data_IF_155575503306
#
_entry.id   IF_155575503306
#
_cell.length_a   1.000
_cell.length_b   1.000
_cell.length_c   1.000
_cell.angle_alpha   90.00
_cell.angle_beta   90.00
_cell.angle_gamma   90.00
#
_symmetry.space_group_name_H-M   'P 1'
#
loop_
_entity.id
_entity.type
_entity.pdbx_description
1 polymer ?
#
# COMPACT_ATOMS: atom_id res chain seq x y z
N UNK A 1 -23.76 -16.95 -12.27
CA UNK A 1 -22.36 -16.45 -12.50
C UNK A 1 -22.24 -15.04 -11.59
N UNK A 2 -22.26 -15.15 -10.67
CA UNK A 2 -22.02 -14.80 -9.37
C UNK A 2 -20.01 -13.72 -9.89
N UNK A 3 -20.72 -12.69 -10.55
CA UNK A 3 -19.62 -11.63 -10.65
C UNK A 3 -19.63 -10.98 -9.37
N UNK A 4 -18.53 -11.76 -8.46
CA UNK A 4 -18.77 -10.93 -7.21
C UNK A 4 -17.86 -9.45 -7.38
N UNK A 5 -18.16 -8.46 -7.59
CA UNK A 5 -17.18 -7.28 -8.19
C UNK A 5 -16.00 -7.14 -7.34
N UNK A 6 -14.79 -7.43 -7.82
CA UNK A 6 -13.78 -7.40 -7.29
C UNK A 6 -13.60 -5.58 -6.73
N UNK A 7 -13.27 -5.33 -5.76
CA UNK A 7 -13.45 -3.90 -5.27
C UNK A 7 -12.10 -3.30 -5.77
N UNK A 8 -11.61 -1.78 -6.54
CA UNK A 8 -10.83 -1.34 -6.70
C UNK A 8 -10.18 -0.40 -5.63
N UNK A 9 -8.78 -0.96 -5.08
CA UNK A 9 -8.13 0.25 -4.53
C UNK A 9 -6.52 0.66 -5.23
N UNK A 10 -6.33 1.87 -5.16
CA UNK A 10 -4.93 1.92 -6.04
C UNK A 10 -3.89 2.32 -5.09
N UNK A 11 -2.93 2.60 -5.51
CA UNK A 11 -1.53 3.07 -5.02
C UNK A 11 -0.62 3.65 -5.55
N UNK A 12 0.23 4.86 -5.17
CA UNK A 12 1.08 5.86 -5.62
C UNK A 12 2.20 5.97 -4.88
N UNK A 13 3.58 6.23 -5.45
CA UNK A 13 4.16 6.64 -4.95
C UNK A 13 4.80 7.95 -5.41
N UNK A 14 5.38 9.39 -4.50
CA UNK A 14 5.42 10.25 -4.87
C UNK A 14 6.54 10.49 -5.44
N UNK A 15 7.61 9.70 -5.22
CA UNK A 15 8.81 9.96 -5.72
C UNK A 15 9.24 11.37 -5.26
N UNK A 16 9.89 11.93 -6.75
CA UNK A 16 10.44 13.48 -6.63
C UNK A 16 9.51 14.10 -7.34
N UNK A 17 8.32 13.70 -8.05
CA UNK A 17 7.25 14.00 -8.66
C UNK A 17 7.76 15.47 -8.16
N UNK A 18 6.95 16.80 -9.10
CA UNK A 18 6.16 18.32 -8.55
C UNK A 18 4.58 17.67 -8.03
N UNK A 19 4.45 18.44 -7.12
CA UNK A 19 2.76 18.08 -6.89
C UNK A 19 1.61 18.08 -7.52
N UNK A 20 1.76 18.94 -8.88
CA UNK A 20 0.56 19.00 -9.98
C UNK A 20 0.89 17.84 -10.65
N UNK A 21 1.90 17.54 -10.87
CA UNK A 21 2.03 15.79 -11.36
C UNK A 21 1.52 14.81 -10.87
N UNK A 22 1.89 14.79 -9.56
CA UNK A 22 1.12 13.87 -8.75
C UNK A 22 -0.59 14.16 -8.67
N UNK A 23 -1.12 15.14 -8.51
CA UNK A 23 -1.97 15.41 -8.53
C UNK A 23 -3.41 14.72 -9.85
N UNK A 24 -2.13 15.02 -10.52
CA UNK A 24 -3.04 14.62 -12.64
C UNK A 24 -3.05 13.18 -12.29
N UNK A 25 -1.89 12.61 -11.73
CA UNK A 25 -2.09 11.05 -11.87
C UNK A 25 -3.41 10.41 -11.14
N UNK A 26 -3.57 11.22 -9.75
CA UNK A 26 -4.93 11.39 -8.78
C UNK A 26 -5.95 10.85 -9.99
N UNK A 27 -6.27 12.29 -9.73
CA UNK A 27 -7.49 13.38 -10.97
C UNK A 27 -7.92 11.98 -12.50
N UNK A 28 -6.52 11.69 -13.01
CA UNK A 28 -6.54 10.66 -14.12
C UNK A 28 -7.03 9.31 -13.67
N UNK A 29 -7.30 8.84 -12.45
CA UNK A 29 -7.69 7.71 -11.73
C UNK A 29 -8.60 7.83 -11.09
N UNK A 30 -9.58 9.09 -10.78
CA UNK A 30 -10.73 9.66 -10.23
C UNK A 30 -10.52 9.31 -8.71
N UNK A 31 -9.16 9.10 -8.44
CA UNK A 31 -8.83 9.18 -6.90
C UNK A 31 -9.21 11.01 -6.51
N UNK A 32 -10.56 10.25 -5.20
CA UNK A 32 -11.30 11.23 -4.20
C UNK A 32 -10.23 11.47 -2.78
N UNK A 33 -9.79 10.22 -2.41
CA UNK A 33 -9.17 9.55 -1.38
C UNK A 33 -7.81 9.51 -1.38
N UNK A 34 -6.83 10.02 -0.44
CA UNK A 34 -5.56 9.54 -0.44
C UNK A 34 -4.93 9.14 0.71
N UNK A 35 -4.41 7.80 1.79
CA UNK A 35 -4.55 7.36 2.57
C UNK A 35 -2.92 7.24 2.21
N UNK A 36 -2.42 8.39 3.40
CA UNK A 36 -0.62 8.24 3.72
C UNK A 36 -0.35 7.43 4.60
N UNK A 37 0.69 6.33 4.02
CA UNK A 37 1.22 5.14 5.13
C UNK A 37 2.54 5.34 5.46
N UNK A 38 3.06 6.19 4.96
CA UNK A 38 4.41 7.27 5.60
C UNK A 38 4.42 6.73 6.62
N UNK A 39 5.56 6.04 7.68
CA UNK A 39 5.57 6.80 9.03
C UNK A 39 5.57 7.82 9.66
N UNK A 40 6.49 8.47 8.69
CA UNK A 40 6.73 10.14 8.94
C UNK A 40 6.66 10.85 7.55
N UNK A 41 5.52 11.59 7.66
CA UNK A 41 5.29 12.34 6.53
C UNK A 41 5.76 13.11 6.46
N UNK A 42 6.77 13.74 6.91
CA UNK A 42 7.46 14.86 6.78
C UNK A 42 8.91 14.52 6.08
N UNK A 43 9.53 15.84 5.19
CA UNK A 43 10.44 15.71 4.18
C UNK A 43 11.22 16.69 3.75
N UNK A 44 12.34 17.40 4.47
CA UNK A 44 13.34 18.68 3.74
C UNK A 44 13.53 18.31 2.52
N UNK A 45 13.38 17.36 2.15
CA UNK A 45 14.10 17.31 0.64
C UNK A 45 12.88 17.44 -0.62
N UNK A 46 11.91 16.90 0.08
CA UNK A 46 10.39 17.46 -0.46
C UNK A 46 8.91 17.79 -0.27
N UNK A 47 9.71 19.55 0.39
CA UNK A 47 8.27 20.41 1.25
C UNK A 47 7.04 19.89 1.01
N UNK A 48 7.08 20.00 -0.49
CA UNK A 48 5.59 19.56 -0.85
C UNK A 48 4.75 18.08 -0.33
N UNK A 49 5.53 17.25 -0.07
CA UNK A 49 4.95 15.99 0.23
C UNK A 49 4.85 15.89 1.90
N UNK A 50 5.12 17.12 2.65
CA UNK A 50 4.97 17.38 3.91
C UNK A 50 3.49 17.27 4.37
N UNK A 51 3.35 16.89 5.55
CA UNK A 51 1.61 16.38 6.18
C UNK A 51 0.84 17.49 5.43
N UNK A 52 1.27 18.61 6.20
CA UNK A 52 -0.11 19.59 6.41
C UNK A 52 0.15 20.95 4.30
N UNK A 53 1.47 20.51 3.60
CA UNK A 53 1.60 21.18 2.53
C UNK A 53 0.61 20.46 1.56
N UNK A 54 1.01 18.62 1.48
CA UNK A 54 0.31 17.89 1.07
C UNK A 54 -1.60 17.55 1.25
N UNK A 55 -2.02 18.07 1.90
CA UNK A 55 -3.05 18.35 2.45
C UNK A 55 -3.82 18.82 1.93
N UNK A 56 -3.18 19.95 2.30
CA UNK A 56 -3.42 21.82 1.76
C UNK A 56 -3.73 21.52 0.06
N UNK A 57 -2.51 20.92 -0.60
CA UNK A 57 -2.77 20.99 -2.26
C UNK A 57 -3.68 20.22 -2.63
N UNK A 58 -4.10 18.90 -2.36
CA UNK A 58 -5.28 17.95 -2.16
C UNK A 58 -6.35 18.66 -1.87
N UNK A 59 -6.97 19.03 -1.07
CA UNK A 59 -7.46 20.21 -0.41
C UNK A 59 -8.26 20.70 -1.96
N UNK A 60 -7.49 21.60 -2.36
CA UNK A 60 -7.62 22.55 -3.33
C UNK A 60 -8.35 22.11 -4.43
N UNK A 61 -7.89 20.22 -4.56
CA UNK A 61 -8.30 20.06 -5.79
C UNK A 61 -9.26 18.98 -5.10
N UNK A 62 -10.27 19.06 -4.15
CA UNK A 62 -11.48 18.29 -3.51
C UNK A 62 -11.11 16.86 -3.33
N UNK A 63 -9.61 16.16 -3.19
CA UNK A 63 -9.17 15.02 -2.64
C UNK A 63 -8.97 14.72 -1.41
N UNK A 64 -9.55 14.54 -0.40
CA UNK A 64 -8.99 13.78 0.97
C UNK A 64 -8.47 13.16 1.42
N UNK A 65 -7.55 13.93 2.09
CA UNK A 65 -6.24 13.20 2.98
C UNK A 65 -6.36 12.33 4.10
N UNK A 66 -5.84 11.45 4.43
CA UNK A 66 -5.64 10.73 5.79
C UNK A 66 -4.50 10.14 5.68
N UNK A 67 -3.87 9.99 7.24
CA UNK A 67 -2.54 9.55 7.53
C UNK A 67 -2.66 7.80 8.57
N UNK A 68 -2.32 7.04 7.75
CA UNK A 68 -2.72 6.06 8.46
C UNK A 68 -1.32 5.29 9.44
N UNK A 69 -0.29 6.25 10.19
CA UNK A 69 0.93 5.67 10.61
C UNK A 69 1.37 4.29 11.01
N UNK A 70 -0.23 3.90 11.75
CA UNK A 70 0.03 1.93 12.01
C UNK A 70 0.59 1.05 10.18
N UNK A 71 0.22 1.72 9.08
CA UNK A 71 0.68 0.91 7.96
C UNK A 71 2.21 1.34 7.93
N UNK A 72 2.97 2.12 8.50
CA UNK A 72 4.09 2.72 8.37
C UNK A 72 4.90 1.65 7.87
N UNK A 73 6.17 2.09 7.15
CA UNK A 73 7.50 1.05 6.22
C UNK A 73 8.62 1.21 7.42
N UNK A 74 8.46 1.54 8.45
CA UNK A 74 10.11 1.70 9.24
C UNK A 74 9.96 0.86 10.38
N UNK A 75 10.30 -0.63 10.14
CA UNK A 75 9.99 -1.30 11.18
C UNK A 75 11.26 -2.60 10.75
N UNK A 76 11.88 -2.98 12.53
CA UNK A 76 12.83 -3.78 12.49
C UNK A 76 12.14 -5.09 12.75
N UNK A 77 12.97 -6.31 11.87
CA UNK A 77 12.90 -7.38 12.49
C UNK A 77 12.93 -8.28 13.29
N UNK A 78 11.67 -8.88 13.77
CA UNK A 78 11.63 -9.88 14.90
C UNK A 78 13.08 -11.05 14.69
N UNK A 79 14.09 -11.56 15.54
CA UNK A 79 14.71 -12.61 15.61
C UNK A 79 14.01 -13.61 15.01
N UNK A 80 13.03 -13.77 15.34
CA UNK A 80 12.05 -15.21 15.23
C UNK A 80 11.21 -15.11 13.99
N UNK A 81 11.64 -14.12 13.32
CA UNK A 81 10.89 -13.66 11.92
C UNK A 81 10.18 -14.89 11.17
N UNK A 82 9.09 -15.68 11.06
CA UNK A 82 8.76 -16.63 9.94
C UNK A 82 9.16 -16.28 8.73
N UNK A 83 9.54 -15.15 7.68
CA UNK A 83 9.59 -14.50 6.49
C UNK A 83 11.37 -14.56 5.63
N UNK A 84 11.30 -15.79 5.69
CA UNK A 84 12.78 -15.83 5.82
C UNK A 84 13.53 -15.72 4.43
N UNK A 85 12.45 -15.25 3.43
CA UNK A 85 12.79 -15.36 1.70
C UNK A 85 12.60 -13.87 1.84
N UNK A 86 12.46 -13.29 2.79
CA UNK A 86 12.86 -11.58 2.98
C UNK A 86 14.01 -11.46 3.15
N UNK A 87 15.20 -11.02 2.04
CA UNK A 87 16.57 -10.82 2.65
C UNK A 87 16.68 -9.41 2.86
N UNK A 88 16.20 -8.57 2.83
CA UNK A 88 16.09 -6.71 3.26
C UNK A 88 15.55 -6.76 4.53
N UNK A 89 15.65 -6.73 5.75
CA UNK A 89 15.70 -6.35 7.08
C UNK A 89 14.55 -5.62 7.19
N UNK A 90 14.11 -4.25 5.92
CA UNK A 90 13.14 -3.77 6.24
C UNK A 90 11.66 -4.50 5.78
N UNK A 91 12.04 -4.65 4.84
CA UNK A 91 10.84 -5.68 4.64
C UNK A 91 10.52 -6.95 5.08
N UNK A 92 11.59 -7.67 6.03
CA UNK A 92 10.70 -8.75 7.15
C UNK A 92 10.50 -8.07 8.07
N UNK A 93 10.83 -6.63 8.88
CA UNK A 93 10.21 -6.33 9.68
C UNK A 93 9.17 -5.42 9.43
N UNK A 94 8.84 -5.40 7.81
CA UNK A 94 7.55 -4.80 7.84
C UNK A 94 6.55 -6.37 7.81
N UNK A 95 6.80 -6.89 7.50
CA UNK A 95 6.39 -8.24 7.03
C UNK A 95 5.85 -9.25 8.64
N UNK A 96 7.03 -8.61 9.61
CA UNK A 96 6.46 -9.21 10.52
C UNK A 96 5.41 -7.90 11.35
N UNK A 97 4.97 -6.81 11.33
CA UNK A 97 4.56 -5.80 11.93
C UNK A 97 3.32 -6.09 11.48
N UNK A 98 2.47 -6.70 10.09
CA UNK A 98 1.36 -7.20 9.77
C UNK A 98 0.98 -7.92 9.81
N UNK A 99 1.56 -8.78 11.25
CA UNK A 99 0.74 -9.49 11.87
C UNK A 99 -0.03 -8.72 13.50
N UNK A 100 0.57 -7.16 13.57
CA UNK A 100 0.49 -6.58 14.98
C UNK A 100 -1.09 -5.99 14.82
N UNK A 101 -1.96 -5.94 16.28
CA UNK A 101 -3.06 -5.01 15.94
C UNK A 101 -3.18 -3.64 15.16
N UNK A 102 -1.82 -3.00 15.61
CA UNK A 102 -1.88 -1.38 15.15
C UNK A 102 -1.88 -1.67 13.42
N UNK A 103 -1.43 -2.39 12.97
CA UNK A 103 -1.43 -2.82 11.87
C UNK A 103 -2.95 -3.21 11.11
N UNK A 104 -3.57 -4.38 11.97
CA UNK A 104 -4.81 -4.70 11.42
C UNK A 104 -5.83 -3.30 11.86
N UNK A 105 -5.84 -2.97 12.93
CA UNK A 105 -6.67 -2.11 12.64
C UNK A 105 -7.07 -0.32 11.64
N UNK A 106 -5.53 -0.01 11.12
CA UNK A 106 -5.54 0.62 9.85
C UNK A 106 -5.91 -0.29 8.88
N UNK A 107 -5.89 -1.22 8.83
CA UNK A 107 -6.01 -2.49 7.24
C UNK A 107 -7.48 -2.03 7.39
N UNK A 108 -8.26 -2.23 8.44
CA UNK A 108 -9.38 -2.08 8.50
C UNK A 108 -10.08 -0.74 8.22
N UNK A 109 -9.61 0.23 8.68
CA UNK A 109 -9.33 2.07 8.54
C UNK A 109 -9.90 1.56 6.75
N UNK A 110 -8.08 1.58 6.15
CA UNK A 110 -7.96 1.56 4.55
C UNK A 110 -9.37 1.03 3.94
N UNK A 111 -9.50 -0.46 4.07
CA UNK A 111 -10.74 -0.78 3.48
C UNK A 111 -11.98 -0.21 3.68
N UNK A 112 -12.14 0.11 5.17
CA UNK A 112 -13.59 0.96 4.88
C UNK A 112 -13.19 2.12 4.11
N UNK A 113 -12.64 2.71 3.94
CA UNK A 113 -12.20 3.93 3.13
C UNK A 113 -12.85 3.78 2.09
N UNK A 114 -11.80 2.17 1.34
CA UNK A 114 -12.04 2.59 0.19
C UNK A 114 -13.14 1.78 -0.34
N UNK A 115 -14.44 1.17 0.75
CA UNK A 115 -15.54 0.71 -0.03
C UNK A 115 -16.20 1.62 -0.26
N UNK A 116 -15.64 2.92 0.38
CA UNK A 116 -16.70 3.72 0.51
C UNK A 116 -16.79 4.73 -0.51
N UNK A 117 -15.01 5.44 -0.86
CA UNK A 117 -14.19 5.96 -1.98
C UNK A 117 -13.10 5.60 -2.60
N UNK A 118 -13.52 6.04 -4.18
CA UNK A 118 -12.22 5.38 -4.74
C UNK A 118 -10.79 6.54 -4.06
N UNK A 119 -10.03 5.11 -3.88
CA UNK A 119 -8.97 5.55 -2.57
C UNK A 119 -7.56 4.83 -2.89
N UNK A 120 -6.25 6.27 -3.21
CA UNK A 120 -5.49 5.39 -3.44
C UNK A 120 -4.50 5.28 -2.01
N UNK A 121 -3.69 4.76 -1.54
CA UNK A 121 -2.86 4.55 -0.55
C UNK A 121 -1.21 5.03 -1.18
N UNK A 122 -0.61 5.59 -0.57
CA UNK A 122 0.95 6.31 -1.02
C UNK A 122 2.09 6.00 -0.10
N UNK A 123 2.94 6.10 -0.55
CA UNK A 123 4.48 6.28 -0.05
C UNK A 123 5.35 7.05 -1.18
N UNK A 124 6.40 7.03 -0.23
CA UNK A 124 7.97 8.14 -0.94
C UNK A 124 8.05 7.49 -2.17
N UNK A 125 8.54 6.03 -2.19
CA UNK A 125 9.12 5.13 -3.55
C UNK A 125 8.37 5.22 -4.71
N UNK A 126 9.38 5.42 -5.73
CA UNK A 126 8.14 5.86 -6.54
C UNK A 126 8.09 4.38 -7.42
N UNK A 127 9.00 3.54 -7.04
CA UNK A 127 8.95 2.06 -7.33
C UNK A 127 8.21 1.11 -6.50
N UNK A 128 7.05 0.38 -6.58
CA UNK A 128 5.82 0.14 -6.15
C UNK A 128 6.46 -0.85 -5.21
N UNK A 129 7.68 -1.98 -6.16
CA UNK A 129 8.12 -3.08 -5.57
C UNK A 129 9.50 -3.07 -4.84
N UNK A 130 9.57 -1.91 -4.73
CA UNK A 130 11.13 -1.61 -3.58
C UNK A 130 10.56 -0.91 -2.30
N UNK A 131 9.35 -0.78 -2.34
CA UNK A 131 8.99 0.01 -0.64
C UNK A 131 7.38 -1.32 -0.24
N UNK A 132 7.27 -1.21 1.19
CA UNK A 132 6.43 -1.40 1.95
C UNK A 132 4.80 -1.37 1.17
N UNK A 133 4.50 -1.09 0.43
CA UNK A 133 3.80 -1.08 -0.42
C UNK A 133 3.54 -2.18 -1.10
N UNK A 134 4.22 -2.49 -1.47
CA UNK A 134 4.56 -4.15 -1.69
C UNK A 134 3.63 -5.49 -1.43
N UNK A 135 4.22 -5.08 -0.19
CA UNK A 135 3.33 -6.19 0.97
C UNK A 135 2.11 -5.57 1.96
N UNK A 136 1.76 -4.30 1.66
CA UNK A 136 0.08 -3.90 1.94
C UNK A 136 -0.50 -4.29 0.58
N UNK A 137 0.03 -4.43 -0.41
CA UNK A 137 -0.85 -4.85 -2.13
C UNK A 137 -1.04 -6.55 -1.79
N UNK A 138 -0.16 -7.13 -1.23
CA UNK A 138 0.02 -8.65 -1.50
C UNK A 138 -0.80 -8.80 -0.56
N UNK A 139 -1.54 -8.71 0.60
CA UNK A 139 -2.39 -8.55 1.91
C UNK A 139 -3.64 -8.22 1.14
N UNK A 140 -3.77 -7.10 0.27
CA UNK A 140 -5.32 -6.67 -0.12
C UNK A 140 -5.34 -7.58 -1.30
N UNK A 141 -4.50 -8.11 -2.27
CA UNK A 141 -4.73 -8.84 -3.22
C UNK A 141 -5.41 -10.43 -2.64
N UNK A 142 -4.69 -11.14 -1.58
CA UNK A 142 -5.12 -11.98 -0.70
C UNK A 142 -6.25 -11.84 -0.57
N UNK A 143 -6.50 -10.68 0.64
CA UNK A 143 -8.07 -10.10 0.60
C UNK A 143 -9.33 -10.11 -0.50
N UNK A 144 -9.08 -10.45 -1.79
CA UNK A 144 -9.93 -9.81 -2.83
C UNK A 144 -9.70 -8.65 -3.44
N UNK A 145 -8.65 -8.10 -3.50
CA UNK A 145 -9.36 -6.57 -3.89
C UNK A 145 -8.33 -6.17 -5.28
N UNK A 146 -8.85 -6.08 -6.15
CA UNK A 146 -8.19 -5.46 -7.72
C UNK A 146 -7.46 -4.17 -6.67
N UNK A 147 -6.06 -4.25 -6.55
CA UNK A 147 -4.31 -3.69 -6.24
C UNK A 147 -4.34 -3.21 -7.61
N UNK A 148 -4.18 -1.52 -7.99
CA UNK A 148 -3.39 -1.19 -8.72
C UNK A 148 -2.57 0.08 -8.63
N UNK A 149 -1.28 -0.11 -9.22
CA UNK A 149 -0.17 0.70 -8.82
C UNK A 149 -0.09 2.17 -9.91
N UNK A 150 -0.69 2.87 -9.77
CA UNK A 150 -0.89 4.40 -10.78
C UNK A 150 0.72 4.59 -10.80
N UNK A 151 1.20 4.41 -12.31
CA UNK A 151 3.00 4.81 -12.47
C UNK A 151 2.59 6.21 -13.22
N UNK A 152 1.98 7.10 -14.43
CA UNK A 152 1.56 7.85 -14.71
C UNK A 152 0.15 8.32 -15.68
N UNK A 153 -0.16 9.56 -15.34
CA UNK A 153 -1.10 9.87 -15.93
C UNK A 153 -1.38 8.50 -17.37
N UNK A 154 -2.75 8.39 -17.53
CA UNK A 154 -3.09 7.26 -18.22
C UNK A 154 -2.06 5.78 -18.55
N UNK A 155 -1.33 5.58 -17.04
CA UNK A 155 -0.30 4.40 -17.01
C UNK A 155 -0.60 3.82 -15.60
N UNK A 156 -0.93 2.84 -15.75
CA UNK A 156 -1.23 1.94 -14.30
C UNK A 156 -0.68 0.59 -14.57
N UNK A 157 -0.40 -0.44 -13.89
CA UNK A 157 0.07 -1.73 -13.61
C UNK A 157 -0.94 -2.29 -12.51
N UNK A 158 -1.48 -3.56 -12.69
CA UNK A 158 -2.30 -4.43 -11.70
C UNK A 158 -1.02 -5.30 -10.73
N UNK A 159 -1.39 -4.94 -10.08
CA UNK A 159 -0.43 -5.43 -8.87
C UNK A 159 -0.64 -7.13 -9.01
N UNK A 160 0.67 -7.73 -8.91
CA UNK A 160 1.06 -9.44 -8.92
C UNK A 160 1.46 -9.54 -7.71
N UNK A 161 1.15 -10.54 -6.98
CA UNK A 161 1.60 -11.44 -5.42
C UNK A 161 2.75 -11.47 -5.84
N UNK A 162 3.47 -11.26 -4.95
CA UNK A 162 5.42 -11.46 -4.71
C UNK A 162 5.16 -12.92 -4.75
N UNK A 163 6.02 -14.10 -5.50
CA UNK A 163 6.21 -15.34 -6.17
C UNK A 163 7.15 -15.68 -4.72
N UNK A 164 7.51 -15.23 -3.51
CA UNK A 164 7.42 -15.86 -2.17
C UNK A 164 6.69 -16.07 -1.26
N UNK A 165 5.64 -15.16 -1.62
CA UNK A 165 4.49 -15.27 -0.38
C UNK A 165 3.19 -16.38 -0.55
N UNK A 166 2.97 -16.59 0.70
CA UNK A 166 1.98 -17.89 0.77
C UNK A 166 0.95 -17.51 1.72
N UNK A 167 0.12 -17.97 2.12
CA UNK A 167 -0.99 -17.81 2.70
C UNK A 167 -0.83 -19.16 3.81
N UNK A 168 -0.87 -18.68 4.95
CA UNK A 168 -0.99 -19.85 6.08
C UNK A 168 -1.40 -19.26 7.46
N UNK A 169 -2.58 -20.01 7.72
CA UNK A 169 -3.70 -20.22 8.63
C UNK A 169 -4.66 -18.76 8.99
N UNK A 170 -4.68 -18.34 7.12
CA UNK A 170 -4.94 -16.63 6.72
C UNK A 170 -4.41 -15.77 7.03
N UNK A 171 -2.76 -15.83 7.57
CA UNK A 171 -1.99 -14.87 7.32
C UNK A 171 -0.96 -15.16 6.27
N UNK A 172 -0.61 -13.95 5.93
CA UNK A 172 1.10 -13.86 4.53
C UNK A 172 2.04 -13.98 5.40
N UNK A 173 2.41 -14.83 4.88
CA UNK A 173 4.35 -15.49 5.07
C UNK A 173 5.27 -15.77 3.94
N UNK A 174 6.08 -15.19 3.93
CA UNK A 174 6.97 -14.86 2.90
C UNK A 174 8.28 -15.97 3.25
N UNK A 175 8.30 -17.31 2.53
CA UNK A 175 9.41 -18.08 3.39
C UNK A 175 9.38 -18.54 1.44
N UNK A 176 9.13 -18.49 0.75
CA UNK A 176 9.19 -19.26 -0.58
C UNK A 176 9.14 -20.25 -0.62
N UNK A 177 8.29 -21.11 0.22
CA UNK A 177 7.47 -22.30 0.42
C UNK A 177 6.43 -22.45 -1.39
N UNK A 178 6.41 -24.16 -1.36
CA UNK A 178 5.15 -23.91 -2.76
C UNK A 178 3.63 -23.90 -1.73
N UNK A 179 3.35 -23.15 -2.65
CA UNK A 179 1.64 -23.33 -2.53
C UNK A 179 1.31 -24.47 -2.68
N UNK A 180 0.50 -24.95 -1.48
CA UNK A 180 -0.37 -26.31 -1.41
C UNK A 180 -1.48 -26.11 -2.25
N UNK A 181 -0.96 -26.56 -3.20
CA UNK A 181 -2.50 -27.13 -4.19
C UNK A 181 -3.32 -27.68 -3.20
N UNK A 182 -4.54 -27.27 -2.82
CA UNK A 182 -5.47 -27.38 -1.91
C UNK A 182 -6.24 -28.59 -2.98
N UNK A 183 -6.00 -29.96 -1.98
CA UNK A 183 -6.47 -31.09 -2.43
C UNK A 183 -8.30 -30.63 -1.76
N UNK A 184 -8.97 -31.15 -2.60
CA UNK A 184 -10.20 -30.67 -2.36
C UNK A 184 -10.95 -31.57 -1.11
#
# INVERSE_FOLDING_TARGET
>A
MFHTRCVRIWTIGHGTRPIEEFIAVLEDAKVVTLADIRTHPGSRRHPQYGQDALRDSLAERGIAYMHLKGLGGRRDPRPDSPHTALRVDAFRGYADHMATPEFQRDVGHLIAVANATSTAYMCAETLWWRCHRRLLSDLLTVAGWDVTHLIDVGKSEPHRLWDVARVVDGALVYDGGAIPLSTD
#
